data_IF_004577584813
#
_entry.id   IF_004577584813
#
_cell.length_a   1.000
_cell.length_b   1.000
_cell.length_c   1.000
_cell.angle_alpha   90.00
_cell.angle_beta   90.00
_cell.angle_gamma   90.00
#
_symmetry.space_group_name_H-M   'P 1'
#
loop_
_entity.id
_entity.type
_entity.pdbx_description
1 polymer ?
#
# COMPACT_ATOMS: atom_id res chain seq x y z
N UNK A 1 -7.19 -4.22 10.83
CA UNK A 1 -6.08 -5.50 11.65
C UNK A 1 -6.06 -6.33 10.57
N UNK A 2 -7.00 -6.66 9.40
CA UNK A 2 -6.48 -7.37 8.34
C UNK A 2 -5.35 -7.48 7.59
N UNK A 3 -5.12 -5.71 6.87
CA UNK A 3 -4.01 -5.26 6.79
C UNK A 3 -2.76 -5.38 7.25
N UNK A 4 -3.07 -5.37 8.32
CA UNK A 4 -1.21 -4.90 8.95
C UNK A 4 -0.82 -7.01 9.25
N UNK A 5 -1.90 -7.67 9.12
CA UNK A 5 -1.46 -9.46 9.36
C UNK A 5 -0.98 -9.64 8.14
N UNK A 6 -1.04 -8.85 6.66
CA UNK A 6 -0.41 -9.37 5.41
C UNK A 6 0.68 -8.52 5.53
N UNK A 7 0.76 -7.48 5.31
CA UNK A 7 2.07 -6.45 5.36
C UNK A 7 3.11 -6.86 6.11
N UNK A 8 3.21 -6.82 7.31
CA UNK A 8 4.16 -7.16 8.58
C UNK A 8 4.57 -8.70 8.40
N UNK A 9 4.50 -10.06 8.29
CA UNK A 9 4.94 -10.96 7.75
C UNK A 9 5.40 -11.18 6.12
N UNK A 10 5.32 -10.18 5.30
CA UNK A 10 5.94 -9.58 3.87
C UNK A 10 6.83 -8.80 3.90
N UNK A 11 7.16 -8.16 4.84
CA UNK A 11 7.94 -6.78 4.93
C UNK A 11 9.15 -7.76 5.81
N UNK A 12 8.69 -8.82 7.10
CA UNK A 12 9.84 -9.39 7.41
C UNK A 12 10.56 -10.13 6.16
N UNK A 13 9.78 -11.11 5.42
CA UNK A 13 10.53 -12.64 4.68
C UNK A 13 10.99 -11.64 3.52
N UNK A 14 10.46 -10.40 2.63
CA UNK A 14 11.55 -9.38 1.99
C UNK A 14 12.56 -8.84 2.23
N UNK A 15 12.46 -8.49 3.58
CA UNK A 15 14.20 -7.66 4.58
C UNK A 15 15.44 -9.48 4.48
N UNK A 16 14.56 -10.32 4.65
CA UNK A 16 15.48 -11.65 4.76
C UNK A 16 15.94 -12.07 3.41
N UNK A 17 15.14 -11.99 2.45
CA UNK A 17 15.37 -12.62 1.19
C UNK A 17 16.69 -12.80 0.08
N UNK A 18 16.81 -13.33 -0.16
CA UNK A 18 18.05 -13.26 -1.08
C UNK A 18 17.94 -12.91 -3.12
N UNK A 19 16.64 -13.50 -3.04
CA UNK A 19 16.34 -13.11 -4.70
C UNK A 19 15.85 -11.88 -4.47
N UNK A 20 15.81 -11.00 -5.37
CA UNK A 20 16.19 -9.46 -5.53
C UNK A 20 14.58 -9.59 -5.57
N UNK A 21 13.65 -10.57 -6.54
CA UNK A 21 12.35 -10.45 -7.17
C UNK A 21 11.15 -10.30 -6.09
N UNK A 22 11.35 -11.02 -4.96
CA UNK A 22 10.68 -11.69 -3.56
C UNK A 22 11.04 -10.69 -3.22
N UNK A 23 11.89 -10.26 -2.56
CA UNK A 23 12.21 -9.09 -1.39
C UNK A 23 11.34 -7.48 -2.19
N UNK A 24 11.66 -7.32 -3.31
CA UNK A 24 11.00 -6.26 -4.23
C UNK A 24 9.29 -6.57 -4.53
N UNK A 25 9.00 -7.62 -4.63
CA UNK A 25 7.64 -8.06 -4.27
C UNK A 25 6.94 -7.60 -2.64
N UNK A 26 7.28 -8.21 -1.85
CA UNK A 26 7.27 -8.07 -0.27
C UNK A 26 7.29 -6.43 0.01
N UNK A 27 8.35 -5.84 -0.23
CA UNK A 27 8.28 -4.56 -0.33
C UNK A 27 7.05 -3.79 -0.72
N UNK A 28 6.80 -3.88 -1.91
CA UNK A 28 5.38 -3.26 -2.91
C UNK A 28 4.43 -3.41 -2.14
N UNK A 29 3.79 -4.92 -1.76
CA UNK A 29 2.79 -5.39 -0.49
C UNK A 29 2.58 -3.88 0.35
N UNK A 30 3.78 -3.77 1.41
CA UNK A 30 3.40 -2.77 2.21
C UNK A 30 3.17 -0.99 1.91
N UNK A 31 4.12 -1.18 0.38
CA UNK A 31 4.45 -0.11 -0.04
C UNK A 31 2.97 0.56 -0.47
N UNK A 32 2.37 -0.16 -1.38
CA UNK A 32 0.56 -0.44 -1.55
C UNK A 32 -0.48 -0.08 -1.20
N UNK A 33 -0.31 -1.20 0.13
CA UNK A 33 -1.11 -1.11 0.95
C UNK A 33 -1.07 0.38 1.69
N UNK A 34 0.13 1.68 1.77
CA UNK A 34 0.13 2.50 2.28
C UNK A 34 -0.48 3.52 1.84
N UNK A 35 -0.35 3.30 0.09
CA UNK A 35 -0.53 4.37 -0.56
C UNK A 35 -2.46 3.44 -0.73
N UNK A 36 -3.05 3.11 -0.64
CA UNK A 36 -4.21 2.90 0.00
C UNK A 36 -5.13 3.30 1.19
N UNK A 37 -4.01 2.94 1.89
CA UNK A 37 -4.86 3.92 3.19
C UNK A 37 -4.33 5.24 3.01
N UNK A 38 -3.99 6.06 2.50
CA UNK A 38 -3.45 7.07 1.92
C UNK A 38 -4.72 7.73 1.48
N UNK A 39 -5.01 6.72 0.17
CA UNK A 39 -6.15 7.24 -0.90
C UNK A 39 -7.26 7.25 -0.13
N UNK A 40 -7.94 6.49 1.09
CA UNK A 40 -8.77 6.35 1.75
C UNK A 40 -9.18 7.78 2.52
N UNK A 41 -7.69 8.26 3.24
CA UNK A 41 -7.71 9.45 4.06
C UNK A 41 -8.31 10.58 2.96
N UNK A 42 -7.72 10.40 1.78
CA UNK A 42 -8.28 11.84 0.65
C UNK A 42 -9.68 11.62 0.32
N UNK A 43 -10.21 10.59 0.08
CA UNK A 43 -11.57 10.43 -0.65
C UNK A 43 -12.57 10.73 1.09
N UNK A 44 -11.92 10.88 2.11
CA UNK A 44 -13.17 11.38 3.40
C UNK A 44 -12.60 12.69 3.58
N UNK A 45 -11.40 13.24 3.63
CA UNK A 45 -11.13 14.10 4.00
C UNK A 45 -10.47 15.48 3.23
N UNK A 46 -10.36 15.01 1.70
CA UNK A 46 -9.78 15.87 0.74
C UNK A 46 -11.21 16.73 -0.21
N UNK A 47 -10.87 17.86 -0.55
CA UNK A 47 -11.29 18.82 -1.49
C UNK A 47 -10.92 19.10 -2.71
N UNK A 48 -9.91 18.87 -3.06
CA UNK A 48 -9.16 18.98 -4.64
C UNK A 48 -9.85 18.11 -5.40
N UNK A 49 -10.69 18.49 -6.48
CA UNK A 49 -11.87 17.11 -7.07
C UNK A 49 -10.55 16.23 -7.71
N UNK A 50 -9.52 16.20 -8.64
CA UNK A 50 -8.39 15.90 -9.37
C UNK A 50 -7.93 15.05 -8.25
N UNK A 51 -7.56 15.13 -7.16
CA UNK A 51 -6.53 14.55 -6.54
C UNK A 51 -7.56 13.28 -5.50
N UNK A 52 -9.12 14.00 -6.05
CA UNK A 52 -10.34 12.64 -5.15
C UNK A 52 -9.98 12.08 -6.29
N UNK A 53 -10.22 12.31 -7.96
CA UNK A 53 -10.30 10.98 -8.67
C UNK A 53 -9.34 10.07 -9.10
N UNK A 54 -8.14 11.03 -8.70
CA UNK A 54 -7.08 9.70 -8.69
C UNK A 54 -7.04 8.94 -7.08
N UNK A 55 -7.17 9.63 -6.28
CA UNK A 55 -7.58 8.78 -4.92
C UNK A 55 -8.38 7.52 -5.15
N UNK A 56 -9.27 7.33 -6.12
CA UNK A 56 -10.53 6.60 -6.62
C UNK A 56 -9.65 5.17 -7.60
N UNK A 57 -9.04 5.66 -8.19
CA UNK A 57 -8.04 5.14 -9.21
C UNK A 57 -7.15 4.18 -8.30
N UNK A 58 -6.78 4.72 -7.37
CA UNK A 58 -5.75 4.18 -6.32
C UNK A 58 -6.13 2.88 -5.97
N UNK A 59 -7.28 3.03 -5.28
CA UNK A 59 -8.63 1.82 -4.77
C UNK A 59 -8.82 0.38 -5.40
N UNK A 60 -9.19 1.22 -7.04
CA UNK A 60 -10.29 0.59 -8.08
C UNK A 60 -9.69 -0.78 -8.42
#
# INVERSE_FOLDING_TARGET
>A
MRRMMISMPAMHEGMMNEDADVAFACGMIAHHQGAIDMAQVLLEHGDDPEMIELAGEIIA
#
